data_IF_686742514112
#
_entry.id   IF_686742514112
#
_cell.length_a   1.000
_cell.length_b   1.000
_cell.length_c   1.000
_cell.angle_alpha   90.00
_cell.angle_beta   90.00
_cell.angle_gamma   90.00
#
_symmetry.space_group_name_H-M   'P 1'
#
loop_
_entity.id
_entity.type
_entity.pdbx_description
1 polymer ?
#
# COMPACT_ATOMS: atom_id res chain seq x y z
N UNK A 1 4.16 15.57 -0.61
CA UNK A 1 5.30 13.90 -0.73
C UNK A 1 5.05 12.86 -2.16
N UNK A 2 5.47 12.50 -3.20
CA UNK A 2 5.03 11.90 -4.99
C UNK A 2 4.54 10.65 -4.15
N UNK A 3 3.88 10.28 -4.56
CA UNK A 3 3.30 8.78 -5.32
C UNK A 3 3.93 8.09 -6.25
N UNK A 4 4.98 7.06 -6.12
CA UNK A 4 5.50 6.30 -7.46
C UNK A 4 5.16 5.06 -6.87
N UNK A 5 4.35 4.80 -8.69
CA UNK A 5 3.82 3.03 -8.48
C UNK A 5 4.08 2.16 -9.33
N UNK A 6 4.70 1.35 -9.17
CA UNK A 6 5.31 0.12 -9.44
C UNK A 6 4.32 -0.44 -10.62
N UNK A 7 5.04 -0.54 -11.99
CA UNK A 7 4.10 -1.45 -12.82
C UNK A 7 2.95 -2.23 -12.28
N UNK A 8 3.03 -3.08 -11.25
CA UNK A 8 2.23 -3.96 -10.91
C UNK A 8 1.27 -2.90 -9.75
N UNK A 9 1.87 -2.27 -9.20
CA UNK A 9 0.99 -1.25 -8.10
C UNK A 9 0.35 -0.28 -8.99
N UNK A 10 0.68 -0.41 -10.02
CA UNK A 10 -0.12 1.10 -10.98
C UNK A 10 -1.74 0.23 -11.40
N UNK A 11 -1.23 -1.33 -11.50
CA UNK A 11 -1.98 -2.41 -12.20
C UNK A 11 -2.93 -2.49 -11.37
N UNK A 12 -2.70 -2.92 -10.09
CA UNK A 12 -3.67 -2.96 -9.13
C UNK A 12 -4.45 -1.90 -8.53
N UNK A 13 -3.97 -0.33 -8.98
CA UNK A 13 -4.78 1.06 -8.52
C UNK A 13 -5.86 0.96 -9.76
N UNK A 14 -5.24 0.87 -11.28
CA UNK A 14 -6.49 0.21 -11.94
C UNK A 14 -7.51 -0.52 -12.03
N UNK A 15 -7.38 -1.28 -11.30
CA UNK A 15 -8.07 -2.37 -10.96
C UNK A 15 -9.38 -1.93 -10.20
N UNK A 16 -8.94 -1.53 -9.32
CA UNK A 16 -9.89 -0.73 -8.11
C UNK A 16 -10.61 0.38 -8.64
N UNK A 17 -10.12 1.09 -9.79
CA UNK A 17 -11.10 1.96 -10.71
C UNK A 17 -12.56 1.70 -10.94
N UNK A 18 -12.12 0.55 -11.40
CA UNK A 18 -13.16 -0.04 -12.23
C UNK A 18 -13.84 -1.28 -11.37
N UNK A 19 -13.67 -1.92 -10.66
CA UNK A 19 -14.08 -3.22 -9.84
C UNK A 19 -15.12 -2.38 -8.10
N UNK A 20 -13.93 -1.35 -7.90
CA UNK A 20 -14.51 -1.43 -6.27
C UNK A 20 -13.79 0.16 -6.10
N UNK A 21 -14.96 1.03 -5.90
CA UNK A 21 -14.59 2.11 -5.61
C UNK A 21 -14.27 2.92 -4.28
N UNK A 22 -14.94 2.25 -3.48
CA UNK A 22 -15.00 1.88 -2.22
C UNK A 22 -13.31 1.76 -1.62
N UNK A 23 -13.21 0.08 -2.08
CA UNK A 23 -11.66 -0.04 -1.88
C UNK A 23 -10.79 1.03 -2.22
N UNK A 24 -10.58 1.58 -3.34
CA UNK A 24 -10.06 2.69 -3.75
C UNK A 24 -10.30 3.71 -3.08
N UNK A 25 -11.42 4.53 -2.78
CA UNK A 25 -11.09 5.53 -1.83
C UNK A 25 -9.97 5.47 -0.29
N UNK A 26 -10.47 3.64 0.16
CA UNK A 26 -9.67 3.33 1.33
C UNK A 26 -8.66 3.64 0.66
N UNK A 27 -7.61 3.01 -0.35
CA UNK A 27 -6.19 3.18 -0.48
C UNK A 27 -5.59 4.09 -0.52
N UNK A 28 -6.25 5.48 -1.02
CA UNK A 28 -5.72 6.82 -1.13
C UNK A 28 -6.03 7.11 0.43
N UNK A 29 -7.05 6.39 1.35
CA UNK A 29 -6.82 7.48 3.05
C UNK A 29 -5.54 6.72 3.16
N UNK A 30 -5.33 5.24 2.89
CA UNK A 30 -4.38 5.14 3.57
C UNK A 30 -2.86 5.40 2.74
N UNK A 31 -2.58 5.87 1.57
CA UNK A 31 -1.45 6.27 1.16
C UNK A 31 -1.26 7.96 1.86
N UNK A 32 -2.59 8.82 1.79
CA UNK A 32 -2.57 10.02 2.76
C UNK A 32 -2.19 9.91 3.88
N UNK A 33 -2.75 8.79 4.70
CA UNK A 33 -1.68 9.11 6.00
C UNK A 33 -0.41 7.81 6.22
N UNK A 34 0.20 7.59 4.94
CA UNK A 34 1.03 7.11 4.95
C UNK A 34 2.47 8.55 4.93
N UNK A 35 1.51 9.35 3.92
CA UNK A 35 2.41 10.85 3.77
C UNK A 35 2.72 11.63 5.02
N UNK A 36 1.82 11.41 6.19
CA UNK A 36 1.50 12.33 7.17
C UNK A 36 2.70 11.61 8.59
N UNK A 37 2.07 10.29 8.68
CA UNK A 37 2.44 9.19 9.67
C UNK A 37 3.46 8.12 9.55
N UNK A 38 3.97 8.35 7.98
CA UNK A 38 5.16 7.14 8.01
C UNK A 38 4.61 5.92 8.33
N UNK A 39 5.28 5.36 8.85
CA UNK A 39 5.20 4.19 9.26
C UNK A 39 4.14 3.43 10.49
N UNK A 40 3.87 4.71 11.10
CA UNK A 40 2.51 4.23 11.78
C UNK A 40 1.16 5.10 11.47
N UNK A 41 -0.13 4.53 12.19
CA UNK A 41 -0.84 5.06 12.27
C UNK A 41 -2.43 3.82 11.70
N UNK A 42 -2.78 4.45 10.59
CA UNK A 42 -4.41 3.35 10.07
C UNK A 42 -3.80 2.51 9.62
N UNK A 43 -4.57 0.80 9.61
CA UNK A 43 -4.28 0.11 8.71
C UNK A 43 -3.53 -0.86 9.54
N UNK A 44 -3.31 -0.86 10.40
CA UNK A 44 -1.73 -1.54 11.29
C UNK A 44 -0.56 -2.30 10.23
N UNK A 45 0.03 -0.96 10.05
CA UNK A 45 1.08 -1.10 9.60
C UNK A 45 2.15 -2.50 10.23
N UNK A 46 2.72 -2.78 9.45
CA UNK A 46 3.45 -4.41 9.71
C UNK A 46 4.87 -3.92 8.50
N UNK A 47 6.06 -4.01 9.33
CA UNK A 47 6.84 -4.42 8.58
C UNK A 47 7.10 -5.78 7.98
N UNK A 48 7.42 -6.19 6.87
CA UNK A 48 7.88 -7.11 5.94
C UNK A 48 9.03 -7.87 5.88
N UNK A 49 9.33 -8.91 5.73
CA UNK A 49 10.60 -9.75 6.42
C UNK A 49 10.92 -10.53 4.73
N UNK A 50 11.87 -11.43 4.72
CA UNK A 50 12.55 -12.20 3.51
C UNK A 50 12.93 -11.29 2.35
N UNK A 51 11.90 -11.81 1.44
CA UNK A 51 12.09 -10.93 -0.24
C UNK A 51 11.67 -9.75 -0.23
N UNK A 52 10.80 -9.48 0.71
CA UNK A 52 10.11 -7.92 1.26
C UNK A 52 10.99 -7.09 2.37
N UNK A 53 11.37 -7.53 3.01
CA UNK A 53 12.67 -6.37 3.93
C UNK A 53 12.31 -5.35 3.32
N UNK A 54 12.53 -3.84 4.32
CA UNK A 54 12.19 -2.98 3.99
C UNK A 54 10.91 -1.86 3.60
N UNK A 55 10.07 -2.91 3.05
CA UNK A 55 8.57 -2.96 2.51
C UNK A 55 7.89 -2.53 3.74
N UNK A 56 6.49 -2.32 4.03
CA UNK A 56 5.16 -2.21 4.87
C UNK A 56 3.98 -3.12 4.12
N UNK A 57 3.26 -3.32 4.76
CA UNK A 57 2.10 -3.41 4.61
C UNK A 57 0.83 -2.88 5.35
N UNK A 58 0.01 -2.13 5.15
CA UNK A 58 -1.24 -1.97 5.53
C UNK A 58 -2.49 -2.75 4.83
N UNK A 59 -3.40 -2.84 5.90
CA UNK A 59 -4.85 -3.65 5.61
C UNK A 59 -5.79 -2.25 5.10
N UNK A 60 -6.22 -2.85 3.87
CA UNK A 60 -7.17 -2.45 2.89
C UNK A 60 -8.31 -2.78 3.08
N UNK A 61 -8.37 -4.37 3.37
CA UNK A 61 -9.36 -4.75 3.86
C UNK A 61 -9.00 -6.56 4.51
N UNK A 62 -10.08 -7.33 5.09
CA UNK A 62 -9.59 -8.48 5.18
C UNK A 62 -8.77 -9.49 3.83
N UNK A 63 -9.05 -9.13 3.08
CA UNK A 63 -8.46 -10.10 1.54
C UNK A 63 -6.94 -9.43 1.20
N UNK A 64 -7.22 -7.69 1.13
CA UNK A 64 -6.10 -7.04 0.71
C UNK A 64 -5.43 -6.58 0.83
N UNK A 65 -3.99 -5.77 0.54
CA UNK A 65 -2.80 -5.38 1.79
C UNK A 65 -2.41 -4.09 0.36
N UNK A 66 -1.74 -2.97 1.32
CA UNK A 66 -1.26 -2.19 0.56
C UNK A 66 0.14 -2.62 0.81
N UNK A 67 0.88 -2.64 0.11
CA UNK A 67 2.96 -2.46 0.14
C UNK A 67 3.50 -1.37 -0.48
N UNK A 68 4.13 -1.29 0.38
CA UNK A 68 4.47 0.24 0.12
C UNK A 68 5.90 0.60 0.82
N UNK A 69 6.72 1.14 0.26
CA UNK A 69 7.96 1.87 1.22
C UNK A 69 7.94 3.28 1.35
N UNK A 70 8.26 4.08 2.71
CA UNK A 70 8.45 5.41 2.15
C UNK A 70 9.78 5.79 2.71
N UNK A 71 10.26 6.72 2.31
CA UNK A 71 10.91 7.78 2.28
C UNK A 71 11.04 9.00 2.80
N UNK A 72 12.05 10.32 2.81
CA UNK A 72 11.46 11.48 3.12
C UNK A 72 10.75 12.70 1.85
N UNK A 73 10.76 12.05 1.02
CA UNK A 73 10.15 12.53 -0.17
C UNK A 73 9.07 12.15 -0.82
N UNK A 74 9.11 10.34 -0.94
CA UNK A 74 8.58 9.68 -1.67
C UNK A 74 7.48 8.34 -0.95
N UNK A 75 6.18 8.30 -1.89
CA UNK A 75 5.57 6.90 -1.13
C UNK A 75 6.10 5.80 -2.10
N UNK A 76 6.41 4.74 -2.04
CA UNK A 76 6.40 3.65 -3.18
C UNK A 76 5.51 2.65 -3.14
N UNK A 77 4.74 1.94 -3.93
CA UNK A 77 3.74 1.49 -4.33
C UNK A 77 3.87 0.19 -4.68
N UNK A 78 4.42 -1.08 -4.47
CA UNK A 78 4.49 -2.06 -4.98
C UNK A 78 3.18 -2.68 -5.06
N UNK A 79 2.10 -3.01 -4.51
CA UNK A 79 1.33 -3.80 -4.73
C UNK A 79 -0.50 -3.35 -3.97
N UNK A 80 -1.21 -2.97 -4.16
CA UNK A 80 -2.48 -2.78 -3.46
C UNK A 80 -3.61 -3.75 -3.83
N UNK A 81 -3.49 -5.58 -4.08
CA UNK A 81 -4.07 -6.01 -4.35
C UNK A 81 -4.01 -7.70 -3.96
N UNK A 82 -4.31 -8.55 -3.21
CA UNK A 82 -4.13 -9.72 -2.61
C UNK A 82 -3.74 -9.54 -1.10
N UNK A 83 -3.27 -10.64 -0.72
CA UNK A 83 -2.89 -10.80 0.91
C UNK A 83 -1.05 -11.38 0.19
N UNK A 84 0.18 -10.47 0.87
CA UNK A 84 0.98 -10.81 0.50
C UNK A 84 1.29 -11.83 1.47
N UNK A 85 2.31 -12.80 1.94
CA UNK A 85 2.73 -13.27 2.69
C UNK A 85 4.52 -13.23 2.73
N UNK A 86 5.17 -12.78 3.98
CA UNK A 86 6.31 -12.75 3.45
C UNK A 86 7.64 -14.02 3.87
N UNK A 87 6.66 -15.34 3.76
CA UNK A 87 6.58 -16.45 3.75
C UNK A 87 7.38 -16.82 2.38
#
# INVERSE_FOLDING_TARGET
>A
MNKVLTKNGWADFVYWQTEDRKTLKKINQLIEDIARNGNEGIGKPEPLTGNLTGFWSRRINDKDRLIYRADENNVYILACRYHYSDT
#
